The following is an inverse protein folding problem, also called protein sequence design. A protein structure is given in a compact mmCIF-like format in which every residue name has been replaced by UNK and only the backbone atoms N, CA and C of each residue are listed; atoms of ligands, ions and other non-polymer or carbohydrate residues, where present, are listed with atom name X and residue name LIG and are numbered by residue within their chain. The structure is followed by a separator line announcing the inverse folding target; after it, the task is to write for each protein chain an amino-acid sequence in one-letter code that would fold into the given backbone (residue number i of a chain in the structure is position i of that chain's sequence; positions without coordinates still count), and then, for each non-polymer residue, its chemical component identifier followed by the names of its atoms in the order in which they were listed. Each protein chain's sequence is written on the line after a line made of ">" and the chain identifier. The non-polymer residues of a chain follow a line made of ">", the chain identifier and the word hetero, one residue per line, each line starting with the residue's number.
data_IF_478766998940
#
_entry.id   IF_478766998940
#
_cell.length_a   1.000
_cell.length_b   1.000
_cell.length_c   1.000
_cell.angle_alpha   90.00
_cell.angle_beta   90.00
_cell.angle_gamma   90.00
#
_symmetry.space_group_name_H-M   'P 1'
#
loop_
_entity.id
_entity.type
_entity.pdbx_description
1 polymer ?
#
# COMPACT_ATOMS: atom_id res chain seq x y z
N UNK A 1 -2.13 18.07 -11.97
CA UNK A 1 -1.73 17.35 -10.50
C UNK A 1 -1.69 16.01 -10.93
N UNK A 2 -0.71 15.43 -10.67
CA UNK A 2 -0.32 13.64 -10.94
C UNK A 2 -1.49 13.49 -9.72
N UNK A 3 -1.76 12.13 -9.93
CA UNK A 3 -3.01 11.52 -8.84
C UNK A 3 -2.24 11.36 -7.35
N UNK A 4 -2.95 12.00 -6.53
CA UNK A 4 -2.28 11.41 -5.22
C UNK A 4 -3.28 10.74 -4.44
N UNK A 5 -3.54 9.76 -5.53
CA UNK A 5 -4.39 8.63 -4.88
C UNK A 5 -4.33 7.60 -5.25
N UNK A 6 -3.93 6.81 -3.97
CA UNK A 6 -3.74 5.11 -4.40
C UNK A 6 -4.74 4.26 -4.65
N UNK A 7 -5.90 4.89 -4.99
CA UNK A 7 -6.91 4.31 -5.83
C UNK A 7 -6.90 4.18 -7.12
N UNK A 8 -6.47 5.27 -7.38
CA UNK A 8 -6.50 5.73 -8.48
C UNK A 8 -4.93 5.38 -9.31
N UNK A 9 -3.51 5.64 -8.67
CA UNK A 9 -2.46 4.72 -9.10
C UNK A 9 -2.12 3.49 -9.63
N UNK A 10 -3.32 2.88 -8.16
CA UNK A 10 -3.39 0.98 -8.46
C UNK A 10 -4.38 0.54 -9.83
N UNK A 11 -5.11 1.69 -10.25
CA UNK A 11 -5.64 1.16 -11.15
C UNK A 11 -5.44 1.66 -12.43
N UNK A 12 -4.19 2.41 -12.24
CA UNK A 12 -3.66 2.71 -13.87
C UNK A 12 -2.97 1.38 -14.57
N UNK A 13 -3.49 1.29 -15.95
CA UNK A 13 -3.10 0.60 -17.00
C UNK A 13 -1.64 -0.10 -17.03
N UNK A 14 -0.87 -0.77 -17.12
CA UNK A 14 0.55 -0.94 -17.03
C UNK A 14 0.86 0.10 -18.15
N UNK A 15 1.75 0.86 -18.65
CA UNK A 15 2.21 1.54 -19.79
C UNK A 15 2.81 0.53 -20.83
N UNK A 16 2.57 0.22 -22.33
CA UNK A 16 2.87 -0.38 -22.90
C UNK A 16 4.69 -0.74 -22.97
N UNK A 17 4.93 -1.86 -22.71
CA UNK A 17 6.49 -2.29 -22.97
C UNK A 17 6.97 -2.03 -24.39
N UNK A 18 7.87 -1.60 -24.96
CA UNK A 18 7.86 -1.07 -26.27
C UNK A 18 8.49 -2.59 -26.86
N UNK A 19 7.23 -2.25 -28.08
CA UNK A 19 7.30 -3.64 -28.66
C UNK A 19 7.76 -4.65 -29.37
N UNK A 20 8.41 -5.63 -28.55
CA UNK A 20 9.26 -6.30 -29.47
C UNK A 20 9.16 -7.88 -28.21
N UNK A 21 8.73 -8.78 -29.51
CA UNK A 21 8.64 -10.49 -28.88
C UNK A 21 7.53 -10.74 -28.07
N UNK A 22 6.27 -11.45 -29.36
CA UNK A 22 5.30 -12.14 -29.45
C UNK A 22 5.47 -13.39 -27.94
N UNK A 23 6.15 -13.24 -26.83
CA UNK A 23 5.06 -14.02 -25.73
C UNK A 23 5.03 -13.30 -24.89
N UNK A 24 3.44 -14.19 -24.78
CA UNK A 24 2.86 -13.65 -23.18
C UNK A 24 3.78 -13.48 -22.30
N UNK A 25 3.69 -12.49 -21.60
CA UNK A 25 4.79 -12.26 -20.77
C UNK A 25 4.20 -12.23 -19.39
N UNK A 26 4.07 -13.53 -18.71
CA UNK A 26 4.17 -13.72 -17.72
C UNK A 26 5.44 -13.05 -16.65
N UNK A 27 4.82 -11.38 -15.95
CA UNK A 27 5.18 -10.82 -15.88
C UNK A 27 5.54 -11.40 -14.39
N UNK A 28 7.52 -11.45 -14.45
CA UNK A 28 8.13 -11.89 -13.09
C UNK A 28 7.61 -11.01 -11.70
N UNK A 29 7.63 -11.96 -10.79
CA UNK A 29 7.08 -11.52 -9.17
C UNK A 29 7.96 -9.89 -9.11
N UNK A 30 9.38 -9.58 -9.41
CA UNK A 30 10.37 -9.03 -9.53
C UNK A 30 9.60 -7.33 -10.48
N UNK A 31 8.92 -7.81 -11.29
CA UNK A 31 8.47 -6.86 -11.65
C UNK A 31 7.28 -5.83 -12.04
N UNK A 32 6.71 -7.12 -11.05
CA UNK A 32 5.42 -6.61 -10.21
C UNK A 32 5.61 -5.88 -9.22
N UNK A 33 6.59 -6.22 -8.59
CA UNK A 33 7.32 -5.38 -7.12
C UNK A 33 7.45 -3.79 -7.66
N UNK A 34 8.63 -3.70 -8.58
CA UNK A 34 9.11 -2.51 -9.45
C UNK A 34 8.28 -1.43 -9.59
N UNK A 35 7.13 -2.26 -9.83
CA UNK A 35 5.56 -1.67 -10.72
C UNK A 35 5.14 -0.74 -9.67
N UNK A 36 4.65 -1.75 -8.44
CA UNK A 36 3.99 -1.09 -8.00
C UNK A 36 4.58 -0.05 -6.33
N UNK A 37 6.38 -0.75 -6.52
CA UNK A 37 7.28 0.56 -5.86
C UNK A 37 7.01 1.90 -6.56
N UNK A 38 7.50 1.92 -7.98
CA UNK A 38 6.85 2.49 -8.93
C UNK A 38 5.94 3.94 -8.90
N UNK A 39 4.34 3.28 -8.25
CA UNK A 39 3.55 4.14 -8.01
C UNK A 39 3.46 4.31 -6.89
N UNK A 40 3.87 3.89 -5.55
CA UNK A 40 3.87 4.08 -4.49
C UNK A 40 4.70 5.16 -3.99
N UNK A 41 5.53 5.19 -4.74
CA UNK A 41 6.66 6.66 -4.55
C UNK A 41 6.23 7.88 -4.58
N UNK A 42 5.67 8.76 -5.76
CA UNK A 42 5.25 9.64 -5.51
C UNK A 42 4.02 10.19 -4.43
N UNK A 43 3.18 8.72 -3.46
CA UNK A 43 2.32 9.07 -2.94
C UNK A 43 3.35 9.14 -1.29
N UNK A 44 4.25 8.51 -1.36
CA UNK A 44 4.71 8.16 -0.16
C UNK A 44 5.96 9.53 -0.25
N UNK A 45 6.39 10.10 -1.09
CA UNK A 45 7.03 10.98 -0.89
C UNK A 45 6.08 12.56 -0.76
N UNK A 46 4.83 12.77 -1.33
CA UNK A 46 3.82 13.23 -0.63
C UNK A 46 3.37 13.20 0.84
N UNK A 47 3.61 12.22 1.41
CA UNK A 47 3.56 11.91 2.62
C UNK A 47 4.75 12.75 3.83
N UNK A 48 5.66 12.09 2.62
CA UNK A 48 7.16 12.44 3.68
C UNK A 48 7.25 13.71 3.93
N UNK A 49 6.84 14.77 2.69
CA UNK A 49 6.40 16.22 2.77
C UNK A 49 5.74 16.37 3.63
N UNK A 50 4.43 16.17 3.91
CA UNK A 50 3.50 16.63 4.57
C UNK A 50 4.23 16.14 6.56
N UNK A 51 4.61 15.21 6.39
CA UNK A 51 5.30 14.87 7.85
C UNK A 51 6.09 15.59 8.06
N UNK A 52 7.54 16.10 7.08
CA UNK A 52 8.48 17.00 7.42
C UNK A 52 8.12 18.48 7.61
N UNK A 53 7.17 18.57 6.71
CA UNK A 53 6.34 20.29 7.53
C UNK A 53 5.89 20.32 8.79
N UNK A 54 5.10 19.07 9.25
CA UNK A 54 4.54 18.80 10.73
C UNK A 54 5.57 18.89 11.96
N UNK A 55 6.64 18.23 11.39
CA UNK A 55 7.96 17.97 12.35
C UNK A 55 8.46 19.42 13.36
N UNK A 56 8.37 20.34 12.63
CA UNK A 56 8.89 21.53 13.69
C UNK A 56 7.59 22.21 14.44
N UNK A 57 6.91 22.19 14.08
CA UNK A 57 5.36 22.80 14.98
C UNK A 57 4.53 21.91 16.35
N UNK A 58 5.44 20.77 15.92
CA UNK A 58 3.60 19.98 16.74
C UNK A 58 5.44 19.20 17.80
N UNK A 59 4.44 18.85 18.83
CA UNK A 59 4.90 18.24 20.31
C UNK A 59 5.16 16.68 19.62
N UNK A 60 6.13 16.31 19.96
CA UNK A 60 6.85 14.58 19.55
C UNK A 60 5.50 13.47 19.94
N UNK A 61 4.52 13.79 20.95
CA UNK A 61 3.46 12.92 20.87
C UNK A 61 2.64 13.48 20.18
N UNK A 62 1.97 14.59 19.74
CA UNK A 62 1.32 14.82 18.79
C UNK A 62 1.61 14.62 17.56
N UNK A 63 3.16 14.47 16.92
CA UNK A 63 3.48 14.47 15.91
C UNK A 63 3.72 12.86 15.33
N UNK A 64 3.59 12.15 16.80
CA UNK A 64 3.80 10.59 16.50
C UNK A 64 2.33 10.04 16.69
N UNK A 65 1.04 10.61 16.79
CA UNK A 65 -0.45 10.27 16.49
C UNK A 65 -0.50 10.57 15.39
N UNK A 66 -0.13 12.13 14.80
CA UNK A 66 -0.32 12.48 13.29
C UNK A 66 0.01 11.55 12.55
N UNK A 67 1.02 11.01 12.35
CA UNK A 67 1.65 9.91 11.49
C UNK A 67 1.22 8.74 11.87
N UNK A 68 0.64 8.25 12.97
CA UNK A 68 -0.14 7.00 12.72
C UNK A 68 -1.62 7.27 12.90
N UNK A 69 -2.21 8.50 12.48
CA UNK A 69 -3.45 8.67 12.03
C UNK A 69 -3.65 9.17 10.32
N UNK A 70 -2.08 9.40 10.07
CA UNK A 70 -1.77 9.31 8.34
C UNK A 70 -1.99 7.93 7.85
N UNK A 71 -0.90 7.17 8.77
CA UNK A 71 -0.28 5.87 8.29
C UNK A 71 -1.93 4.59 7.96
N UNK A 72 -3.12 5.05 9.43
CA UNK A 72 -4.29 4.30 9.40
C UNK A 72 -5.20 4.45 8.12
N UNK A 73 -5.22 6.32 7.79
CA UNK A 73 -5.92 7.15 6.59
C UNK A 73 -5.20 6.13 5.28
N UNK A 74 -4.28 6.12 5.38
CA UNK A 74 -3.68 5.49 3.97
C UNK A 74 -4.16 3.83 3.59
N UNK A 75 -3.99 3.28 5.09
CA UNK A 75 -4.51 1.68 5.21
C UNK A 75 -5.94 1.67 4.83
N UNK A 76 -6.69 2.38 5.24
CA UNK A 76 -7.91 2.75 4.59
C UNK A 76 -8.68 2.63 3.54
N UNK A 77 -7.43 3.39 3.24
CA UNK A 77 -7.64 3.86 1.79
C UNK A 77 -7.70 2.64 0.73
N UNK A 78 -6.20 1.81 1.08
CA UNK A 78 -6.27 0.29 0.21
C UNK A 78 -7.22 -0.65 0.68
N UNK A 79 -7.57 -0.25 2.29
CA UNK A 79 -8.57 -1.83 2.73
C UNK A 79 -9.95 -1.56 1.71
N UNK A 80 -10.28 -0.40 2.00
CA UNK A 80 -11.55 0.32 0.96
C UNK A 80 -11.50 0.07 -0.57
N UNK A 81 -10.35 0.04 -1.31
CA UNK A 81 -10.22 -0.04 -2.72
C UNK A 81 -10.05 -2.15 -3.16
N UNK A 82 -9.45 -2.75 -1.72
CA UNK A 82 -9.36 -4.52 -1.58
C UNK A 82 -10.82 -4.90 -1.76
N UNK A 83 -11.82 -4.30 -0.67
CA UNK A 83 -12.72 -5.06 -0.81
C UNK A 83 -13.64 -4.68 -1.25
N UNK A 84 -13.73 -2.90 -2.49
CA UNK A 84 -14.03 -3.26 -3.50
C UNK A 84 -14.17 -3.81 -4.84
N UNK A 85 -12.56 -4.84 -4.68
CA UNK A 85 -12.74 -5.57 -5.45
C UNK A 85 -13.32 -7.36 -5.21
N UNK A 86 -13.42 -7.24 -4.63
CA UNK A 86 -14.34 -8.38 -4.04
C UNK A 86 -15.96 -8.40 -4.24
N UNK A 87 -16.85 -6.80 -4.02
CA UNK A 87 -17.63 -6.74 -4.39
C UNK A 87 -18.24 -6.79 -5.96
N UNK A 88 -17.45 -6.57 -6.57
CA UNK A 88 -17.29 -6.05 -8.32
C UNK A 88 -16.78 -7.53 -9.00
N UNK A 89 -17.66 -7.48 -10.36
CA UNK A 89 -16.82 -8.30 -11.39
C UNK A 89 -16.02 -7.13 -12.39
N UNK A 90 -14.89 -6.45 -11.92
CA UNK A 90 -13.81 -6.23 -12.13
C UNK A 90 -13.00 -6.53 -12.86
N UNK A 91 -12.72 -6.23 -14.58
CA UNK A 91 -11.98 -6.80 -14.78
C UNK A 91 -10.40 -6.80 -14.30
N UNK A 92 -9.53 -7.57 -14.40
CA UNK A 92 -8.34 -7.50 -13.57
C UNK A 92 -8.98 -7.91 -11.94
N UNK A 93 -9.36 -7.71 -11.08
CA UNK A 93 -9.28 -8.04 -9.93
C UNK A 93 -7.99 -9.10 -9.01
N UNK A 94 -7.89 -9.71 -9.85
CA UNK A 94 -6.43 -10.64 -9.17
C UNK A 94 -5.80 -9.88 -8.84
N UNK A 95 -5.52 -9.16 -10.73
CA UNK A 95 -3.84 -8.71 -10.49
C UNK A 95 -4.15 -7.25 -9.48
N UNK A 96 -5.38 -6.47 -9.28
CA UNK A 96 -5.25 -5.23 -8.42
C UNK A 96 -5.01 -5.66 -7.11
N UNK A 97 -5.55 -7.34 -6.42
CA UNK A 97 -5.59 -7.25 -5.32
C UNK A 97 -3.95 -7.52 -5.28
N UNK A 98 -3.36 -8.61 -6.21
CA UNK A 98 -1.67 -8.56 -6.57
C UNK A 98 -0.81 -7.52 -5.85
N UNK A 99 -1.41 -5.92 -6.57
CA UNK A 99 -0.67 -4.84 -6.24
C UNK A 99 -0.87 -4.34 -4.84
N UNK A 100 -2.45 -4.61 -4.36
CA UNK A 100 -2.76 -4.12 -2.86
C UNK A 100 -1.34 -4.70 -1.92
N UNK A 101 -1.22 -6.53 -2.36
CA UNK A 101 -0.54 -6.88 -1.48
C UNK A 101 0.84 -6.47 -1.39
N UNK A 102 1.41 -6.21 -2.54
CA UNK A 102 2.54 -5.49 -2.78
C UNK A 102 2.97 -4.24 -1.72
N UNK A 103 2.06 -3.38 -2.07
CA UNK A 103 1.98 -2.12 -1.51
C UNK A 103 1.45 -1.55 -0.45
N UNK A 104 0.94 -2.51 0.77
CA UNK A 104 0.72 -3.12 2.31
C UNK A 104 2.17 -2.85 3.15
N UNK A 105 2.55 -3.65 2.76
CA UNK A 105 4.10 -3.71 3.18
C UNK A 105 4.87 -2.42 3.33
N UNK A 106 4.71 -1.90 1.73
CA UNK A 106 5.76 -0.57 1.24
C UNK A 106 5.14 0.81 2.22
N UNK A 107 3.90 0.78 2.66
CA UNK A 107 2.94 1.92 3.30
C UNK A 107 3.82 1.76 4.86
N UNK A 108 3.73 0.48 5.45
CA UNK A 108 4.38 -0.16 6.81
C UNK A 108 5.44 0.01 6.90
N UNK A 109 6.68 -0.37 6.37
CA UNK A 109 7.81 0.23 6.32
C UNK A 109 8.14 1.85 6.13
N UNK A 110 7.16 2.42 5.31
CA UNK A 110 7.66 3.97 4.99
C UNK A 110 6.92 4.56 6.44
N UNK A 111 6.14 4.02 7.28
CA UNK A 111 5.51 5.02 8.04
C UNK A 111 6.68 4.74 9.36
N UNK A 112 6.85 3.30 9.37
CA UNK A 112 7.43 2.81 11.12
C UNK A 112 8.90 3.59 10.34
N UNK A 113 9.18 3.30 9.76
CA UNK A 113 11.05 4.29 9.08
C UNK A 113 11.08 5.18 9.81
N UNK A 114 10.02 6.26 9.20
CA UNK A 114 10.23 7.65 9.51
C UNK A 114 9.75 7.63 10.68
N UNK A 115 8.42 7.47 11.99
CA UNK A 115 8.38 7.40 13.02
C UNK A 115 9.64 7.39 13.52
N UNK A 116 9.67 5.98 13.61
CA UNK A 116 11.52 5.21 14.25
C UNK A 116 12.69 6.67 13.99
N UNK A 117 13.14 6.82 12.77
CA UNK A 117 14.04 7.89 12.33
C UNK A 117 13.89 9.11 12.77
N UNK A 118 12.52 9.74 13.08
CA UNK A 118 12.30 10.74 14.03
C UNK A 118 12.10 11.28 14.68
N UNK A 119 12.05 10.24 15.78
CA UNK A 119 11.02 10.13 17.28
C UNK A 119 12.04 8.85 17.71
N UNK A 120 13.20 8.44 17.69
CA UNK A 120 13.66 7.83 18.34
C UNK A 120 13.59 7.72 19.73
N UNK A 121 13.98 9.27 20.00
CA UNK A 121 14.10 9.30 21.34
C UNK A 121 12.73 9.49 22.61
N UNK A 122 11.70 9.05 21.66
CA UNK A 122 10.31 9.19 22.54
C UNK A 122 9.61 8.28 22.00
N UNK A 123 9.39 7.74 20.84
CA UNK A 123 8.83 6.46 20.42
C UNK A 123 8.95 5.58 21.43
N UNK A 124 7.83 4.60 21.45
CA UNK A 124 7.54 3.11 22.11
C UNK A 124 7.11 2.59 21.21
N UNK A 125 6.92 1.07 21.72
CA UNK A 125 6.94 0.29 20.70
C UNK A 125 5.37 0.23 20.33
N UNK A 126 4.39 0.43 21.26
CA UNK A 126 3.00 0.97 21.21
C UNK A 126 2.61 1.52 19.81
N UNK A 127 3.77 2.44 19.54
CA UNK A 127 3.31 3.62 18.66
C UNK A 127 3.91 3.28 17.09
N UNK A 128 4.94 1.96 17.48
CA UNK A 128 4.82 1.32 15.76
C UNK A 128 3.73 0.08 15.81
N UNK A 129 2.81 -0.45 16.71
CA UNK A 129 1.75 -1.13 16.97
C UNK A 129 0.73 -0.56 15.10
N UNK A 130 0.74 -1.68 14.33
CA UNK A 130 -0.03 -1.59 13.31
C UNK A 130 -1.28 -1.25 13.64
N UNK A 131 -1.33 0.08 13.14
CA UNK A 131 -2.70 0.13 12.67
C UNK A 131 -4.36 -0.49 12.45
N UNK A 132 -4.98 -0.05 12.94
CA UNK A 132 -6.57 -0.92 12.83
C UNK A 132 -6.64 -1.17 11.28
N UNK A 133 -6.84 -0.14 10.12
CA UNK A 133 -7.17 -0.53 8.66
C UNK A 133 -5.60 -1.18 8.16
N UNK A 134 -4.66 -1.03 8.81
CA UNK A 134 -3.81 -2.03 8.46
C UNK A 134 -4.11 -4.02 8.30
N UNK A 135 -4.20 -4.20 10.03
CA UNK A 135 -4.44 -5.46 9.93
C UNK A 135 -5.65 -5.52 9.17
N UNK A 136 -7.04 -5.26 8.72
CA UNK A 136 -8.16 -5.17 8.08
C UNK A 136 -7.89 -5.44 7.09
N UNK A 137 -6.84 -4.86 6.20
CA UNK A 137 -6.35 -4.95 4.88
C UNK A 137 -5.46 -6.06 4.56
N UNK A 138 -4.63 -6.33 5.48
CA UNK A 138 -3.54 -7.92 5.82
C UNK A 138 -4.83 -9.28 5.50
N UNK A 139 -5.74 -9.04 6.45
CA UNK A 139 -6.50 -10.02 6.69
C UNK A 139 -7.48 -10.10 5.75
N UNK A 140 -7.93 -9.27 4.96
CA UNK A 140 -8.59 -9.30 3.79
C UNK A 140 -7.83 -9.42 2.51
N UNK A 141 -6.82 -9.35 2.17
CA UNK A 141 -5.65 -10.15 1.09
C UNK A 141 -5.42 -11.70 1.31
N UNK A 142 -5.20 -11.75 3.01
CA UNK A 142 -4.87 -13.21 2.87
C UNK A 142 -6.24 -14.24 3.09
N UNK A 143 -7.34 -13.84 2.92
CA UNK A 143 -8.86 -14.22 2.76
C UNK A 143 -9.10 -14.51 1.24
N UNK A 144 -8.43 -13.41 0.39
CA UNK A 144 -8.85 -13.43 -1.15
C UNK A 144 -7.66 -14.17 -1.50
N UNK A 145 -6.45 -14.48 -1.18
CA UNK A 145 -5.40 -15.78 -1.91
C UNK A 145 -5.74 -17.27 -1.33
N UNK A 146 -6.44 -17.40 -0.14
CA UNK A 146 -6.84 -18.79 0.08
C UNK A 146 -8.14 -19.05 -0.84
N UNK A 147 -8.86 -18.08 -0.89
CA UNK A 147 -10.07 -18.43 -1.71
C UNK A 147 -9.47 -18.73 -3.24
N UNK A 148 -8.50 -18.30 -3.99
CA UNK A 148 -8.28 -18.64 -4.95
C UNK A 148 -7.54 -19.67 -5.35
N UNK A 149 -6.79 -19.93 -4.10
CA UNK A 149 -5.68 -21.84 -3.77
C UNK A 149 -7.32 -22.46 -4.28
N UNK A 150 -8.07 -22.78 -3.21
CA UNK A 150 -9.44 -23.44 -3.31
C UNK A 150 -9.90 -23.78 -4.53
N UNK A 151 -10.01 -22.44 -4.89
CA UNK A 151 -10.54 -22.78 -6.16
C UNK A 151 -10.33 -23.08 -7.51
N UNK A 152 -8.76 -23.09 -7.63
CA UNK A 152 -7.59 -23.52 -8.56
C UNK A 152 -7.23 -25.15 -8.33
N UNK A 153 -7.32 -25.38 -6.62
CA UNK A 153 -7.34 -26.70 -6.72
C UNK A 153 -8.47 -27.58 -5.76
N UNK A 154 -9.36 -27.66 -6.64
CA UNK A 154 -10.56 -28.58 -5.51
C UNK A 154 -9.97 -30.40 -5.32
N UNK A 155 -10.44 -30.05 -4.03
CA UNK A 155 -10.17 -31.56 -3.50
C UNK A 155 -11.24 -32.30 -4.60
#
# INVERSE_FOLDING_TARGET
>A
MPDTNIRVALNQPRPPSDAHTGFQQVSTTTQQREFVEALMRPILASCEDALQALRGPLDSRVFIAMGRALWDCMAKDLYEFVHLLQEGNVPAAWRLRKHAELALPLLCEFFRGRLLAWMSGCIRDRDLEMPNHVDKAQKLLAQNNAMLNITLNPI
#
